data_IF_570007578607
#
_entry.id   IF_570007578607
#
_cell.length_a   1.000
_cell.length_b   1.000
_cell.length_c   1.000
_cell.angle_alpha   90.00
_cell.angle_beta   90.00
_cell.angle_gamma   90.00
#
_symmetry.space_group_name_H-M   'P 1'
#
loop_
_entity.id
_entity.type
_entity.pdbx_description
1 polymer ?
#
# COMPACT_ATOMS: atom_id res chain seq x y z
N UNK A 1 -4.36 -26.25 15.06
CA UNK A 1 -4.15 -26.38 13.88
C UNK A 1 -5.10 -25.62 12.61
N UNK A 2 -4.97 -23.99 12.29
CA UNK A 2 -5.70 -23.53 11.47
C UNK A 2 -5.40 -23.81 10.09
N UNK A 3 -5.94 -24.01 9.62
CA UNK A 3 -6.36 -23.70 8.01
C UNK A 3 -6.16 -22.35 7.26
N UNK A 4 -5.00 -21.71 7.29
CA UNK A 4 -4.81 -20.70 6.64
C UNK A 4 -4.46 -20.35 5.46
N UNK A 5 -5.74 -20.70 4.90
CA UNK A 5 -5.87 -19.45 3.51
C UNK A 5 -5.01 -19.42 2.29
N UNK A 6 -5.13 -20.46 1.89
CA UNK A 6 -4.78 -20.71 0.43
C UNK A 6 -5.53 -19.73 -0.43
N UNK A 7 -6.61 -19.28 -0.01
CA UNK A 7 -7.60 -19.09 -0.53
C UNK A 7 -6.91 -17.26 -0.38
N UNK A 8 -6.89 -16.97 0.38
CA UNK A 8 -6.87 -15.51 0.44
C UNK A 8 -5.34 -15.28 -0.43
N UNK A 9 -4.75 -16.12 -0.35
CA UNK A 9 -3.35 -15.71 -1.13
C UNK A 9 -3.69 -15.60 -2.96
N UNK A 10 -4.65 -15.98 -3.06
CA UNK A 10 -5.51 -16.75 -4.81
C UNK A 10 -6.06 -15.70 -5.13
N UNK A 11 -7.05 -15.25 -3.90
CA UNK A 11 -7.73 -14.24 -4.52
C UNK A 11 -7.67 -12.76 -4.39
N UNK A 12 -6.56 -12.11 -3.29
CA UNK A 12 -5.77 -10.92 -3.48
C UNK A 12 -5.43 -10.91 -4.93
N UNK A 13 -4.68 -11.55 -5.78
CA UNK A 13 -4.20 -11.12 -7.23
C UNK A 13 -5.41 -11.07 -7.84
N UNK A 14 -6.35 -11.98 -8.07
CA UNK A 14 -7.38 -11.93 -8.69
C UNK A 14 -8.30 -10.43 -8.38
N UNK A 15 -8.28 -10.06 -6.85
CA UNK A 15 -9.29 -8.77 -6.70
C UNK A 15 -8.23 -7.74 -6.96
N UNK A 16 -6.94 -7.43 -6.99
CA UNK A 16 -5.50 -6.74 -7.21
C UNK A 16 -6.13 -6.61 -9.18
N UNK A 17 -6.47 -7.54 -9.69
CA UNK A 17 -6.53 -7.56 -10.88
C UNK A 17 -7.54 -7.20 -11.91
N UNK A 18 -8.89 -7.60 -11.03
CA UNK A 18 -10.00 -6.90 -11.30
C UNK A 18 -10.07 -5.27 -10.84
N UNK A 19 -9.67 -4.83 -9.89
CA UNK A 19 -9.69 -3.39 -9.28
C UNK A 19 -8.49 -2.38 -10.07
N UNK A 20 -7.18 -3.11 -10.98
CA UNK A 20 -6.64 -2.72 -11.84
C UNK A 20 -7.61 -2.39 -13.00
N UNK A 21 -8.34 -3.37 -13.63
CA UNK A 21 -8.75 -3.53 -14.74
C UNK A 21 -9.87 -2.35 -14.61
N UNK A 22 -10.82 -2.48 -13.38
CA UNK A 22 -11.63 -1.71 -13.21
C UNK A 22 -11.44 -0.25 -13.13
N UNK A 23 -10.32 0.27 -13.10
CA UNK A 23 -9.40 1.31 -12.39
C UNK A 23 -8.97 1.74 -14.25
N UNK A 24 -8.85 1.28 -14.74
CA UNK A 24 -8.12 1.39 -16.21
C UNK A 24 -9.42 1.86 -16.92
N UNK A 25 -10.30 0.60 -16.93
CA UNK A 25 -12.00 1.31 -17.84
C UNK A 25 -11.92 2.10 -17.34
N UNK A 26 -12.60 2.51 -15.90
CA UNK A 26 -13.15 3.96 -15.29
C UNK A 26 -12.55 5.40 -15.96
N UNK A 27 -11.10 4.88 -15.80
CA UNK A 27 -10.01 6.57 -16.05
C UNK A 27 -10.17 6.49 -17.94
N UNK A 28 -10.66 5.37 -18.54
CA UNK A 28 -10.30 5.35 -20.16
C UNK A 28 -12.25 5.78 -20.62
N UNK A 29 -12.74 5.33 -19.76
CA UNK A 29 -14.56 5.61 -19.55
C UNK A 29 -14.91 7.38 -19.41
N UNK A 30 -14.27 7.88 -18.47
CA UNK A 30 -14.25 9.41 -18.08
C UNK A 30 -13.71 10.20 -19.15
N UNK A 31 -12.26 9.85 -19.75
CA UNK A 31 -11.86 10.67 -20.07
C UNK A 31 -12.44 10.42 -22.06
N UNK A 32 -12.89 9.28 -22.24
CA UNK A 32 -13.86 9.20 -23.25
C UNK A 32 -15.47 9.67 -23.46
N UNK A 33 -16.18 9.98 -22.23
CA UNK A 33 -17.27 10.50 -21.86
C UNK A 33 -17.14 11.85 -21.96
N UNK A 34 -15.85 12.36 -21.35
CA UNK A 34 -15.60 13.79 -21.56
C UNK A 34 -15.16 14.64 -22.81
N UNK A 35 -14.79 13.66 -24.15
CA UNK A 35 -13.96 14.17 -24.96
C UNK A 35 -12.35 14.73 -24.57
N UNK A 36 -11.84 14.16 -23.56
CA UNK A 36 -10.61 14.32 -23.25
C UNK A 36 -11.09 15.75 -21.97
N UNK A 37 -12.02 16.46 -22.01
CA UNK A 37 -11.78 17.51 -20.58
C UNK A 37 -11.47 17.20 -19.51
N UNK A 38 -11.48 16.19 -18.97
CA UNK A 38 -11.11 15.15 -17.67
C UNK A 38 -9.42 15.51 -17.97
N UNK A 39 -8.88 15.71 -18.90
CA UNK A 39 -7.32 15.55 -19.02
C UNK A 39 -6.69 16.47 -17.59
N UNK A 40 -7.34 17.52 -18.08
CA UNK A 40 -6.78 18.55 -16.30
C UNK A 40 -6.68 17.83 -14.85
N UNK A 41 -7.72 16.97 -14.61
CA UNK A 41 -7.63 16.33 -13.83
C UNK A 41 -6.76 15.26 -13.41
N UNK A 42 -6.70 14.43 -14.33
CA UNK A 42 -5.45 13.70 -14.58
C UNK A 42 -4.49 14.48 -14.01
N UNK A 43 -3.65 15.19 -14.78
CA UNK A 43 -2.36 15.85 -15.29
C UNK A 43 -2.78 16.65 -13.73
N UNK A 44 -3.19 17.45 -13.17
CA UNK A 44 -3.15 17.78 -11.36
C UNK A 44 -2.77 16.87 -10.50
N UNK A 45 -3.86 15.56 -10.31
CA UNK A 45 -3.71 14.59 -9.83
C UNK A 45 -2.26 13.96 -9.58
N UNK A 46 -1.70 13.40 -11.19
CA UNK A 46 -0.24 13.17 -11.48
C UNK A 46 0.87 13.68 -11.45
N UNK A 47 0.31 14.88 -11.58
CA UNK A 47 1.67 15.94 -11.03
C UNK A 47 1.96 16.06 -9.26
N UNK A 48 1.15 15.17 -8.54
CA UNK A 48 1.22 15.57 -6.99
C UNK A 48 1.36 13.95 -6.31
N UNK A 49 1.25 13.18 -7.54
CA UNK A 49 1.78 11.73 -7.18
C UNK A 49 3.49 11.52 -7.11
N UNK A 50 4.39 12.14 -6.99
CA UNK A 50 5.61 11.61 -6.51
C UNK A 50 5.64 12.30 -5.00
N UNK A 51 4.64 13.28 -4.48
CA UNK A 51 4.20 13.96 -3.16
C UNK A 51 4.15 12.80 -2.39
N UNK A 52 2.79 12.29 -3.28
CA UNK A 52 2.01 11.29 -2.06
C UNK A 52 3.35 10.21 -1.80
N UNK A 53 4.06 9.81 -3.16
CA UNK A 53 4.98 8.55 -3.00
C UNK A 53 5.71 8.66 -1.64
N UNK A 54 6.70 9.81 -1.59
CA UNK A 54 7.29 10.59 -0.53
C UNK A 54 6.70 10.49 0.76
N UNK A 55 5.33 11.02 1.06
CA UNK A 55 4.35 11.01 2.04
C UNK A 55 4.64 9.73 2.59
N UNK A 56 3.89 8.83 1.55
CA UNK A 56 3.94 7.23 1.87
C UNK A 56 5.05 6.51 2.13
N UNK A 57 6.34 6.85 1.69
CA UNK A 57 7.27 6.70 2.01
C UNK A 57 8.02 6.48 3.25
N UNK A 58 8.37 7.93 3.99
CA UNK A 58 8.05 8.65 4.98
C UNK A 58 7.08 8.05 6.61
N UNK A 59 6.20 8.02 6.10
CA UNK A 59 5.09 6.87 6.91
C UNK A 59 5.64 5.79 6.98
N UNK A 60 6.24 4.96 5.74
CA UNK A 60 6.75 3.52 6.17
C UNK A 60 7.60 3.43 6.92
N UNK A 61 8.93 4.24 7.16
CA UNK A 61 9.37 4.32 7.44
C UNK A 61 9.11 4.78 9.45
N UNK A 62 8.16 5.43 9.42
CA UNK A 62 7.46 5.88 10.59
C UNK A 62 7.12 4.20 11.66
N UNK A 63 6.71 3.56 10.44
CA UNK A 63 5.69 2.23 11.05
C UNK A 63 6.70 1.78 11.32
N UNK A 64 7.67 0.87 10.60
CA UNK A 64 9.14 0.56 10.62
C UNK A 64 9.73 0.21 11.86
N UNK A 65 9.71 1.95 12.41
CA UNK A 65 10.32 2.13 13.59
C UNK A 65 9.30 1.86 14.71
N UNK A 66 8.15 1.89 14.24
CA UNK A 66 7.63 1.74 15.66
C UNK A 66 7.40 0.36 15.83
N UNK A 67 6.89 -0.63 15.03
CA UNK A 67 6.95 -2.39 15.02
C UNK A 67 8.28 -2.17 15.64
N UNK A 68 9.62 -1.86 15.09
CA UNK A 68 10.29 -2.63 15.86
C UNK A 68 11.03 -2.00 17.35
N UNK A 69 10.42 -0.87 17.51
CA UNK A 69 10.09 -0.92 18.91
C UNK A 69 9.49 -1.63 19.91
N UNK A 70 8.31 -1.65 18.94
CA UNK A 70 7.14 -2.91 19.72
C UNK A 70 7.72 -3.99 19.99
N UNK A 71 8.35 -4.72 18.79
CA UNK A 71 9.23 -5.85 18.77
C UNK A 71 10.61 -6.11 20.12
N UNK A 72 11.17 -4.90 20.56
CA UNK A 72 11.86 -5.29 21.26
C UNK A 72 11.00 -4.87 22.73
N UNK A 73 9.90 -4.08 22.89
CA UNK A 73 9.31 -4.26 24.00
C UNK A 73 8.87 -5.18 24.22
N UNK A 74 8.36 -6.56 23.15
CA UNK A 74 7.55 -7.45 23.26
C UNK A 74 8.83 -9.01 23.47
N UNK A 75 10.08 -8.81 23.27
CA UNK A 75 10.73 -9.53 23.62
C UNK A 75 11.44 -9.53 25.09
N UNK A 76 11.07 -8.40 25.19
CA UNK A 76 11.74 -8.62 27.45
C UNK A 76 10.79 -8.90 27.78
N UNK A 77 9.56 -9.07 27.32
CA UNK A 77 8.31 -9.57 28.77
C UNK A 77 8.50 -10.96 28.87
N UNK A 78 9.05 -10.85 30.46
CA UNK A 78 8.78 -12.26 31.45
C UNK A 78 7.30 -12.81 31.53
N UNK A 79 7.21 -13.97 30.82
CA UNK A 79 6.23 -15.02 30.53
C UNK A 79 5.69 -15.50 30.02
N UNK A 80 4.69 -16.42 29.46
CA UNK A 80 4.43 -17.37 28.36
C UNK A 80 5.23 -17.30 27.07
N UNK A 81 6.42 -18.22 26.96
CA UNK A 81 7.25 -18.08 25.96
C UNK A 81 6.77 -18.43 24.39
N UNK A 82 5.29 -19.24 24.41
CA UNK A 82 4.96 -19.31 23.18
C UNK A 82 3.97 -18.44 22.50
N UNK A 83 3.28 -17.58 23.82
CA UNK A 83 2.56 -16.10 23.26
C UNK A 83 3.60 -15.42 22.79
N UNK A 84 4.54 -15.31 23.51
CA UNK A 84 5.55 -14.02 22.73
C UNK A 84 6.48 -14.16 21.55
N UNK A 85 6.45 -15.92 21.22
CA UNK A 85 6.91 -15.92 20.07
C UNK A 85 5.91 -15.88 19.22
N UNK A 86 4.69 -16.41 19.13
CA UNK A 86 3.41 -15.83 18.32
C UNK A 86 3.70 -14.60 18.51
N UNK A 87 3.68 -13.30 19.18
CA UNK A 87 3.77 -12.38 18.95
C UNK A 87 4.72 -11.46 17.88
N UNK A 88 6.02 -12.33 18.40
CA UNK A 88 7.21 -11.48 17.51
C UNK A 88 6.94 -12.12 15.95
N UNK A 89 6.95 -13.54 16.01
CA UNK A 89 6.11 -13.70 14.64
C UNK A 89 5.20 -12.70 13.86
N UNK A 90 3.91 -12.49 14.60
CA UNK A 90 3.05 -11.16 13.80
C UNK A 90 3.69 -10.46 13.76
N UNK A 91 4.29 -9.82 14.58
CA UNK A 91 4.98 -8.38 14.38
C UNK A 91 6.35 -8.50 12.70
N UNK A 92 7.01 -9.61 13.19
CA UNK A 92 7.58 -9.72 12.31
C UNK A 92 6.86 -9.74 10.63
N UNK A 93 6.15 -10.60 10.50
CA UNK A 93 5.22 -10.53 9.22
C UNK A 93 4.73 -9.27 9.11
N UNK A 94 4.45 -8.49 10.09
CA UNK A 94 3.60 -7.48 9.82
C UNK A 94 4.97 -5.88 9.22
N UNK A 95 5.99 -6.60 9.93
CA UNK A 95 6.93 -5.23 9.14
C UNK A 95 7.52 -6.09 7.66
N UNK A 96 7.70 -6.82 7.34
CA UNK A 96 8.18 -7.20 6.08
C UNK A 96 6.82 -7.08 4.87
N UNK A 97 5.69 -7.41 5.48
CA UNK A 97 4.27 -6.42 4.83
C UNK A 97 4.46 -5.13 4.89
N UNK A 98 5.17 -4.20 5.58
CA UNK A 98 5.33 -2.61 5.50
C UNK A 98 6.12 -2.63 4.82
N UNK A 99 7.39 -2.88 4.72
CA UNK A 99 8.60 -2.96 3.50
C UNK A 99 8.21 -3.45 2.34
N UNK A 100 7.18 -4.30 1.95
CA UNK A 100 7.14 -4.82 0.83
C UNK A 100 5.82 -3.34 0.17
N UNK A 101 5.26 -3.08 0.79
CA UNK A 101 4.11 -2.09 0.62
C UNK A 101 4.58 -0.53 0.06
N UNK A 102 6.24 -0.48 0.53
CA UNK A 102 6.90 0.90 0.28
C UNK A 102 7.87 -0.04 -1.10
N UNK A 103 8.30 -0.68 -1.34
CA UNK A 103 9.16 -1.39 -2.20
C UNK A 103 8.22 -1.10 -3.47
N UNK A 104 6.68 -1.55 -3.59
CA UNK A 104 5.67 -1.46 -4.07
C UNK A 104 5.29 -0.21 -4.75
N UNK A 105 5.17 0.48 -3.85
CA UNK A 105 4.68 2.25 -3.85
C UNK A 105 6.14 2.92 -4.65
N UNK A 106 6.85 2.60 -4.45
CA UNK A 106 8.06 3.45 -5.40
C UNK A 106 7.99 2.87 -7.21
N UNK A 107 8.18 0.99 -6.91
CA UNK A 107 7.95 0.72 -8.16
C UNK A 107 6.88 1.45 -8.66
N UNK A 108 5.58 1.60 -8.18
CA UNK A 108 4.45 2.46 -8.88
C UNK A 108 5.27 3.60 -9.69
N UNK A 109 5.57 4.30 -8.68
CA UNK A 109 6.13 5.69 -9.05
C UNK A 109 7.02 5.35 -10.34
N UNK A 110 8.33 4.38 -10.96
CA UNK A 110 9.17 4.44 -12.01
C UNK A 110 8.32 3.76 -12.62
N UNK A 111 6.87 2.75 -12.81
CA UNK A 111 6.03 2.56 -13.82
C UNK A 111 5.25 3.88 -14.25
N UNK A 112 4.86 4.84 -13.38
CA UNK A 112 4.26 6.12 -13.98
C UNK A 112 5.53 6.98 -14.38
N UNK A 113 6.54 6.86 -14.47
CA UNK A 113 7.75 7.76 -15.26
C UNK A 113 7.91 7.14 -16.07
N UNK A 114 8.06 5.81 -16.73
CA UNK A 114 8.01 5.50 -17.47
C UNK A 114 7.16 5.46 -18.68
N UNK A 115 5.77 5.18 -18.23
CA UNK A 115 4.63 5.53 -19.05
C UNK A 115 4.28 7.36 -19.53
N UNK A 116 4.45 8.19 -18.48
CA UNK A 116 4.91 9.45 -18.81
C UNK A 116 5.71 9.57 -20.00
N UNK A 117 7.49 9.20 -20.18
CA UNK A 117 8.10 9.04 -20.50
C UNK A 117 7.60 8.30 -22.55
N UNK A 118 7.27 7.59 -22.39
CA UNK A 118 6.62 6.67 -22.87
C UNK A 118 5.46 7.36 -23.71
N UNK A 119 4.50 7.67 -23.01
CA UNK A 119 3.69 8.90 -23.92
C UNK A 119 4.30 9.91 -24.57
N UNK A 120 5.12 10.40 -24.52
CA UNK A 120 5.84 11.58 -24.64
C UNK A 120 6.78 11.46 -26.75
N UNK A 121 6.97 9.53 -26.71
CA UNK A 121 7.53 9.00 -27.43
C UNK A 121 6.25 8.68 -28.97
N UNK A 122 4.91 9.13 -28.51
CA UNK A 122 4.35 9.17 -29.69
C UNK A 122 3.44 10.92 -29.75
N UNK A 123 4.32 11.41 -30.08
CA UNK A 123 3.65 13.01 -30.15
C UNK A 123 3.25 13.34 -31.69
N UNK A 124 1.55 13.25 -31.05
CA UNK A 124 0.84 14.19 -32.29
C UNK A 124 -0.50 13.26 -32.99
N UNK A 125 -0.19 11.83 -33.59
CA UNK A 125 -1.44 11.03 -34.23
C UNK A 125 -2.34 10.28 -33.69
N UNK A 126 -2.27 10.16 -32.13
CA UNK A 126 -3.71 9.27 -31.87
C UNK A 126 -4.08 9.83 -30.83
N UNK A 127 -5.32 10.77 -30.63
CA UNK A 127 -5.46 10.96 -28.97
C UNK A 127 -6.45 9.43 -28.04
N UNK A 128 -6.48 8.47 -28.77
CA UNK A 128 -6.94 7.19 -28.23
C UNK A 128 -5.63 6.88 -27.21
N UNK A 129 -4.68 6.97 -28.20
CA UNK A 129 -2.71 6.18 -27.72
C UNK A 129 -2.93 6.77 -26.41
N UNK A 130 -3.06 8.46 -26.41
CA UNK A 130 -2.59 9.68 -24.98
C UNK A 130 -3.71 8.97 -24.66
N UNK A 131 -5.00 9.02 -24.39
CA UNK A 131 -6.19 8.82 -23.38
C UNK A 131 -5.35 6.95 -22.89
N UNK A 132 -5.35 6.27 -23.71
CA UNK A 132 -4.89 4.51 -23.08
C UNK A 132 -3.40 5.13 -21.87
N UNK A 133 -2.66 5.86 -22.26
CA UNK A 133 -1.98 6.04 -21.33
C UNK A 133 -2.04 6.75 -19.85
N UNK A 134 -2.92 8.02 -20.00
CA UNK A 134 -3.60 8.83 -19.49
C UNK A 134 -4.26 7.74 -17.94
N UNK A 135 -4.95 7.09 -18.87
CA UNK A 135 -5.69 5.21 -18.29
C UNK A 135 -5.01 4.25 -17.42
N UNK A 136 -3.71 4.43 -17.38
CA UNK A 136 -2.45 3.66 -17.17
C UNK A 136 -2.04 3.91 -16.31
N UNK A 137 -1.71 5.38 -16.29
CA UNK A 137 -1.16 6.27 -14.58
C UNK A 137 -2.14 6.53 -13.58
N UNK A 138 -3.57 7.04 -14.37
CA UNK A 138 -4.42 6.77 -13.34
C UNK A 138 -4.78 5.38 -12.89
N UNK A 139 -4.75 4.12 -13.28
CA UNK A 139 -4.45 3.09 -12.63
C UNK A 139 -3.28 2.63 -11.80
N UNK A 140 -2.21 3.14 -11.83
CA UNK A 140 -0.70 3.56 -11.02
C UNK A 140 -1.35 4.34 -10.17
N UNK A 141 -1.80 5.35 -9.91
CA UNK A 141 -2.29 6.29 -8.87
C UNK A 141 -2.96 5.23 -7.60
N UNK A 142 -3.99 4.77 -8.52
CA UNK A 142 -5.15 3.86 -7.50
C UNK A 142 -4.44 3.46 -7.23
N UNK A 143 -3.99 2.08 -7.51
CA UNK A 143 -2.89 1.18 -6.78
C UNK A 143 -2.03 1.92 -5.64
N UNK A 144 -1.37 2.64 -5.66
CA UNK A 144 -0.69 3.44 -4.87
C UNK A 144 -1.42 4.01 -3.54
N UNK A 145 -2.43 4.51 -4.15
CA UNK A 145 -3.49 4.76 -2.95
C UNK A 145 -4.13 3.87 -2.44
N UNK A 146 -4.54 2.28 -2.79
CA UNK A 146 -4.95 1.01 -2.00
C UNK A 146 -3.63 0.47 -1.65
N UNK A 147 -2.54 0.50 -2.04
CA UNK A 147 -1.26 0.38 -1.37
C UNK A 147 -1.00 1.19 -0.25
N UNK A 148 -1.57 2.16 -0.07
CA UNK A 148 -1.10 3.23 1.25
C UNK A 148 -2.31 3.10 2.37
N UNK A 149 -3.68 2.53 1.96
CA UNK A 149 -4.37 2.22 2.55
C UNK A 149 -4.85 0.83 3.16
N UNK A 150 -3.61 -0.24 2.70
CA UNK A 150 -3.52 -1.61 3.15
C UNK A 150 -2.55 -1.54 4.41
N UNK A 151 -0.99 -0.29 4.07
CA UNK A 151 -0.07 0.10 4.82
C UNK A 151 -0.88 0.59 6.20
N UNK A 152 -1.73 1.62 5.92
CA UNK A 152 -2.41 2.18 7.60
C UNK A 152 -3.17 1.12 8.16
N UNK A 153 -3.88 0.10 7.44
CA UNK A 153 -4.75 -0.79 8.07
C UNK A 153 -3.38 -1.36 9.01
N UNK A 154 -2.20 -1.85 8.13
CA UNK A 154 -1.29 -2.71 9.13
C UNK A 154 -0.53 -1.85 10.67
N UNK A 155 -0.74 -0.53 10.07
CA UNK A 155 -0.66 0.19 11.64
C UNK A 155 -1.33 0.48 12.66
N UNK A 156 -2.70 -0.10 11.96
CA UNK A 156 -4.19 -0.53 13.01
C UNK A 156 -3.06 -1.73 14.47
N UNK A 157 -3.18 -2.36 13.62
CA UNK A 157 -2.95 -3.85 13.83
C UNK A 157 -1.85 -3.81 14.69
N UNK A 158 -0.95 -2.94 14.27
CA UNK A 158 0.96 -2.85 15.19
C UNK A 158 -0.49 -1.80 16.84
N UNK A 159 -0.68 -0.80 16.37
CA UNK A 159 -1.30 -0.07 17.96
C UNK A 159 -2.22 -1.04 18.88
N UNK A 160 -2.99 -2.20 18.07
CA UNK A 160 -3.45 -2.55 18.60
C UNK A 160 -2.63 -3.62 19.46
N UNK A 161 -1.58 -4.51 18.97
CA UNK A 161 -0.77 -5.31 19.73
C UNK A 161 -0.07 -4.45 20.83
N UNK A 162 0.32 -2.86 20.58
CA UNK A 162 1.22 -2.50 21.32
C UNK A 162 0.19 -2.25 22.67
N UNK A 163 -1.42 -1.87 22.41
CA UNK A 163 -1.73 -1.39 23.80
C UNK A 163 -2.48 -3.40 24.70
N UNK A 164 -2.33 -4.37 23.31
CA UNK A 164 -2.53 -5.44 24.71
C UNK A 164 -1.68 -5.45 25.15
N UNK A 165 0.23 -5.47 24.90
CA UNK A 165 1.17 -5.88 25.65
C UNK A 165 0.90 -4.62 26.71
N UNK A 166 0.63 -3.38 26.94
CA UNK A 166 0.97 -2.74 27.90
C UNK A 166 -0.24 -2.48 28.95
N UNK A 167 -1.41 -3.22 28.39
CA UNK A 167 -2.30 -3.83 29.49
C UNK A 167 -2.11 -4.78 30.19
N UNK A 168 -1.19 -6.01 29.53
CA UNK A 168 -0.54 -6.97 30.07
C UNK A 168 0.35 -6.91 31.22
N UNK A 169 1.12 -5.95 30.73
CA UNK A 169 2.19 -5.12 31.61
C UNK A 169 1.92 -4.52 33.22
N UNK A 170 0.83 -3.81 33.02
CA UNK A 170 -0.14 -3.20 33.67
C UNK A 170 -1.14 -4.09 35.06
N UNK A 171 -0.92 -5.32 34.45
CA UNK A 171 -1.70 -6.00 35.33
C UNK A 171 -0.31 -7.37 36.00
N UNK A 172 0.52 -7.55 35.47
CA UNK A 172 1.65 -7.91 36.37
C UNK A 172 2.14 -7.07 37.47
N UNK A 173 2.43 -6.14 37.39
CA UNK A 173 2.99 -5.09 38.48
C UNK A 173 1.59 -4.34 39.28
N UNK A 174 0.60 -5.05 39.08
CA UNK A 174 -0.67 -5.28 40.33
C UNK A 174 -0.51 -6.25 41.17
N UNK A 175 0.21 -7.16 41.26
CA UNK A 175 0.14 -8.57 41.58
C UNK A 175 1.63 -8.75 42.59
#
# INVERSE_FOLDING_TARGET
>A
MRQLNIWVKVKKPLLIGLYILASLILCFAVLHMTNGAAKKLFDTVLAVFPYFVAAASALTWALFNYIEGVLKDVSELKGNQKKIGIAVEKLTDLKNEVISNAAFIILLLFLDALFKGGAGLFDGDSTLLEWLFLSVRGGVISLAIYAAYDQFQGFKRAQQFRLIINNGKRQNNSK
#
